data_IF_620116587290
#
_entry.id   IF_620116587290
#
_cell.length_a   1.000
_cell.length_b   1.000
_cell.length_c   1.000
_cell.angle_alpha   90.00
_cell.angle_beta   90.00
_cell.angle_gamma   90.00
#
_symmetry.space_group_name_H-M   'P 1'
#
loop_
_entity.id
_entity.type
_entity.pdbx_description
1 polymer ?
#
# COMPACT_ATOMS: atom_id res chain seq x y z
N UNK A 1 10.10 55.37 -12.56
CA UNK A 1 10.98 54.54 -11.86
C UNK A 1 10.07 52.89 -11.30
N UNK A 2 10.95 51.96 -11.65
CA UNK A 2 10.41 50.36 -11.38
C UNK A 2 9.24 50.02 -11.71
N UNK A 3 8.87 48.86 -12.69
CA UNK A 3 8.13 48.31 -12.70
C UNK A 3 8.15 46.85 -12.45
N UNK A 4 6.90 46.14 -11.71
CA UNK A 4 6.25 44.66 -12.14
C UNK A 4 6.53 43.97 -11.07
N UNK A 5 6.21 42.82 -10.29
CA UNK A 5 5.42 41.52 -11.03
C UNK A 5 4.83 40.93 -9.46
N UNK A 6 3.61 40.41 -9.54
CA UNK A 6 2.99 39.43 -9.60
C UNK A 6 3.79 38.40 -9.35
N UNK A 7 2.93 38.05 -8.18
CA UNK A 7 3.25 36.47 -7.71
C UNK A 7 2.06 35.65 -7.91
N UNK A 8 3.02 34.73 -9.06
CA UNK A 8 2.07 34.02 -9.37
C UNK A 8 2.45 32.70 -8.55
N UNK A 9 1.10 31.82 -8.26
CA UNK A 9 1.46 30.60 -7.47
C UNK A 9 2.06 30.02 -8.44
N UNK A 10 3.32 29.26 -8.31
CA UNK A 10 4.14 28.63 -9.39
C UNK A 10 3.71 27.36 -9.07
N UNK A 11 2.51 26.60 -9.52
CA UNK A 11 1.94 25.01 -9.64
C UNK A 11 3.98 24.82 -10.69
N UNK A 12 4.27 24.41 -9.49
CA UNK A 12 5.80 23.64 -10.05
C UNK A 12 5.16 22.39 -10.39
N UNK A 13 5.08 21.56 -11.40
CA UNK A 13 4.99 20.57 -11.99
C UNK A 13 6.14 19.91 -11.62
N UNK A 14 6.60 19.37 -10.62
CA UNK A 14 7.57 18.39 -10.58
C UNK A 14 6.82 16.87 -10.64
N UNK A 15 7.38 16.39 -11.10
CA UNK A 15 7.35 14.56 -11.51
C UNK A 15 8.08 14.38 -10.30
N UNK A 16 6.86 13.32 -9.71
CA UNK A 16 7.76 12.50 -8.26
C UNK A 16 8.47 11.40 -8.86
N UNK A 17 9.88 12.49 -8.74
CA UNK A 17 11.50 11.76 -8.70
C UNK A 17 11.14 11.72 -7.33
N UNK A 18 11.78 10.29 -6.22
CA UNK A 18 11.31 10.51 -5.37
C UNK A 18 12.42 10.98 -4.72
N UNK A 19 11.62 11.79 -3.39
CA UNK A 19 12.70 12.39 -2.46
C UNK A 19 13.38 11.65 -1.51
N UNK A 20 15.05 12.08 -1.51
CA UNK A 20 15.62 11.24 -0.45
C UNK A 20 15.42 10.96 0.70
N UNK A 21 15.92 10.08 1.49
CA UNK A 21 15.18 9.84 2.82
C UNK A 21 16.04 11.05 3.59
N UNK A 22 16.78 11.46 3.22
CA UNK A 22 17.91 12.78 4.23
C UNK A 22 16.61 14.07 4.21
N UNK A 23 16.01 14.32 2.84
CA UNK A 23 15.73 15.54 2.69
C UNK A 23 13.73 15.02 3.07
N UNK A 24 12.75 14.02 3.18
CA UNK A 24 12.11 13.60 3.94
C UNK A 24 12.18 14.33 5.42
N UNK A 25 13.29 13.70 5.89
CA UNK A 25 13.52 13.68 7.58
C UNK A 25 13.70 15.09 8.01
N UNK A 26 14.39 16.22 7.00
CA UNK A 26 14.16 17.43 7.14
C UNK A 26 13.12 18.30 7.35
N UNK A 27 11.86 17.68 5.96
CA UNK A 27 10.57 18.05 5.72
C UNK A 27 9.88 18.04 6.84
N UNK A 28 10.10 16.83 7.51
CA UNK A 28 9.49 16.63 8.72
C UNK A 28 10.16 17.28 10.07
N UNK A 29 10.95 17.38 10.18
CA UNK A 29 12.12 18.01 11.49
C UNK A 29 11.18 19.58 11.27
N UNK A 30 11.14 20.13 10.08
CA UNK A 30 10.71 21.62 9.88
C UNK A 30 9.24 21.76 10.00
N UNK A 31 8.38 21.20 10.29
CA UNK A 31 7.00 20.85 10.32
C UNK A 31 6.24 21.04 9.39
N UNK A 32 6.91 20.77 7.87
CA UNK A 32 5.98 20.66 6.57
C UNK A 32 5.66 19.84 6.56
N UNK A 33 3.97 19.35 5.33
CA UNK A 33 3.26 18.79 5.35
C UNK A 33 3.87 17.51 4.27
N UNK A 34 4.35 16.53 4.89
CA UNK A 34 4.66 14.99 3.78
C UNK A 34 4.00 14.65 3.53
N UNK A 35 2.27 14.70 3.69
CA UNK A 35 1.08 13.74 3.42
C UNK A 35 1.64 13.74 2.13
N UNK A 36 1.73 14.20 1.07
CA UNK A 36 1.68 13.79 -0.28
C UNK A 36 2.88 12.82 -0.46
N UNK A 37 4.33 12.60 0.13
CA UNK A 37 4.70 11.34 0.42
C UNK A 37 4.50 9.71 1.04
N UNK A 38 3.30 10.41 1.84
CA UNK A 38 2.65 8.52 2.57
C UNK A 38 1.81 8.10 1.42
N UNK A 39 2.30 7.31 1.41
CA UNK A 39 1.31 6.17 -0.09
C UNK A 39 0.55 5.56 0.84
N UNK A 40 -1.05 5.69 0.18
CA UNK A 40 -2.05 4.81 1.19
C UNK A 40 -1.86 3.72 0.83
N UNK A 41 -1.17 3.35 -0.12
CA UNK A 41 -0.54 1.98 -0.22
C UNK A 41 0.03 1.36 0.98
N UNK A 42 0.61 1.93 1.60
CA UNK A 42 1.14 1.43 2.60
C UNK A 42 0.49 1.29 4.13
N UNK A 43 -0.83 2.35 3.52
CA UNK A 43 -1.39 2.19 5.08
C UNK A 43 -1.94 0.90 5.61
N UNK A 44 -1.63 0.17 6.85
CA UNK A 44 -2.02 -0.85 7.59
C UNK A 44 -3.56 -0.80 7.98
N UNK A 45 -4.81 -1.80 7.91
CA UNK A 45 -5.91 -1.67 8.38
C UNK A 45 -5.74 -3.13 9.44
N UNK A 46 -6.51 -3.06 10.74
CA UNK A 46 -6.18 -3.98 11.73
C UNK A 46 -7.96 -4.90 11.44
N UNK A 47 -7.94 -6.17 10.84
CA UNK A 47 -9.55 -6.71 10.71
C UNK A 47 -9.07 -8.09 11.76
N UNK A 48 -10.22 -8.43 12.51
CA UNK A 48 -10.69 -9.00 13.45
C UNK A 48 -11.51 -9.97 12.65
N UNK A 49 -11.33 -11.28 12.92
CA UNK A 49 -12.19 -12.42 12.62
C UNK A 49 -12.12 -13.27 13.21
N UNK A 50 -13.28 -14.01 13.11
CA UNK A 50 -13.59 -15.66 14.24
C UNK A 50 -13.39 -16.53 12.88
N UNK A 51 -12.38 -17.82 13.29
CA UNK A 51 -12.93 -18.86 12.78
C UNK A 51 -12.83 -20.38 13.47
N UNK A 52 -13.72 -20.94 12.79
CA UNK A 52 -13.65 -22.17 13.29
C UNK A 52 -12.90 -23.05 13.68
N UNK A 53 -13.22 -23.94 14.97
CA UNK A 53 -11.85 -24.63 15.49
C UNK A 53 -11.24 -25.50 14.49
N UNK A 54 -11.97 -26.14 13.62
CA UNK A 54 -11.19 -27.23 12.41
C UNK A 54 -9.72 -26.12 11.46
N UNK A 55 -10.90 -24.95 11.15
CA UNK A 55 -9.83 -23.88 10.15
C UNK A 55 -8.78 -23.49 11.10
N UNK A 56 -8.53 -23.46 12.35
CA UNK A 56 -7.37 -22.91 13.22
C UNK A 56 -6.49 -23.78 13.26
N UNK A 57 -6.86 -25.37 13.66
CA UNK A 57 -6.26 -26.10 13.39
C UNK A 57 -5.13 -26.36 12.03
N UNK A 58 -5.80 -26.71 10.94
CA UNK A 58 -5.80 -26.66 9.70
C UNK A 58 -4.56 -25.69 9.15
N UNK A 59 -4.98 -24.38 9.73
CA UNK A 59 -4.10 -22.95 9.57
C UNK A 59 -2.37 -23.44 10.58
N UNK A 60 -2.44 -23.82 11.21
CA UNK A 60 -1.76 -24.35 12.10
C UNK A 60 -0.92 -25.38 11.54
N UNK A 61 -0.92 -26.43 11.45
CA UNK A 61 -0.81 -27.56 10.34
C UNK A 61 0.20 -27.03 9.44
N UNK A 62 -0.17 -25.95 8.46
CA UNK A 62 0.48 -25.21 7.38
C UNK A 62 1.79 -24.46 7.97
N UNK A 63 1.00 -23.87 9.37
CA UNK A 63 2.16 -22.90 9.65
C UNK A 63 3.32 -23.53 10.25
N UNK A 64 3.39 -24.35 10.40
CA UNK A 64 3.97 -25.40 11.62
C UNK A 64 4.96 -26.35 10.12
N UNK A 65 4.37 -26.95 9.24
CA UNK A 65 5.44 -27.67 7.89
C UNK A 65 5.83 -25.97 7.43
N UNK A 66 5.46 -25.42 7.31
CA UNK A 66 5.93 -24.02 6.49
C UNK A 66 7.72 -23.16 7.43
N UNK A 67 7.17 -23.65 8.68
CA UNK A 67 7.77 -22.77 10.14
C UNK A 67 7.51 -21.36 9.94
N UNK A 68 6.64 -20.96 9.65
CA UNK A 68 5.86 -19.60 9.81
C UNK A 68 4.62 -19.42 10.43
N UNK A 69 4.29 -18.12 11.15
CA UNK A 69 3.65 -17.85 11.61
C UNK A 69 2.02 -18.05 11.34
N UNK A 70 0.94 -17.59 12.04
CA UNK A 70 -0.24 -18.32 10.82
C UNK A 70 -0.70 -17.37 10.68
N UNK A 71 -0.40 -15.99 11.08
CA UNK A 71 -0.51 -14.68 10.34
C UNK A 71 0.14 -14.56 9.02
N UNK A 72 1.25 -15.17 9.16
CA UNK A 72 1.80 -15.34 7.39
C UNK A 72 1.31 -16.49 6.61
N UNK A 73 1.27 -16.96 6.81
CA UNK A 73 -0.08 -17.99 6.13
C UNK A 73 -1.50 -17.46 5.46
N UNK A 74 -2.20 -16.60 7.10
CA UNK A 74 -3.63 -16.34 6.47
C UNK A 74 -3.60 -15.44 5.67
N UNK A 75 -2.34 -14.62 5.47
CA UNK A 75 -1.81 -13.00 4.44
C UNK A 75 -1.69 -14.08 3.38
N UNK A 76 -0.52 -14.44 2.88
CA UNK A 76 -0.41 -15.07 2.33
C UNK A 76 -1.58 -16.08 1.02
N UNK A 77 -2.50 -16.32 1.37
CA UNK A 77 -3.54 -17.00 1.23
C UNK A 77 -4.12 -16.33 0.58
N UNK A 78 -4.78 -15.51 1.45
CA UNK A 78 -5.64 -14.12 0.93
C UNK A 78 -4.96 -13.20 0.16
N UNK A 79 -3.67 -12.85 -0.28
CA UNK A 79 -2.89 -11.82 -0.90
C UNK A 79 -3.68 -13.19 -2.59
N UNK A 80 -2.64 -14.29 -2.62
CA UNK A 80 -2.91 -15.06 -3.78
C UNK A 80 -4.52 -15.10 -4.43
N UNK A 81 -5.25 -15.65 -3.27
CA UNK A 81 -6.78 -15.87 -3.84
C UNK A 81 -7.21 -14.16 -4.65
N UNK A 82 -6.94 -12.82 -4.06
CA UNK A 82 -7.26 -11.85 -4.39
C UNK A 82 -6.76 -11.62 -5.69
N UNK A 83 -5.12 -11.98 -5.90
CA UNK A 83 -4.67 -11.97 -7.30
C UNK A 83 -5.53 -12.62 -8.04
N UNK A 84 -5.80 -14.21 -7.69
CA UNK A 84 -6.47 -14.66 -9.10
C UNK A 84 -7.54 -14.18 -9.05
N UNK A 85 -8.80 -13.33 -8.39
CA UNK A 85 -9.93 -13.08 -8.50
C UNK A 85 -9.65 -11.57 -9.36
N UNK A 86 -8.42 -10.98 -9.29
CA UNK A 86 -8.22 -9.94 -9.53
C UNK A 86 -8.09 -10.23 -11.08
N UNK A 87 -7.27 -11.40 -11.92
CA UNK A 87 -6.77 -11.93 -13.07
C UNK A 87 -7.97 -12.41 -13.72
N UNK A 88 -8.92 -12.97 -13.06
CA UNK A 88 -10.06 -14.04 -13.58
C UNK A 88 -11.47 -12.54 -13.94
N UNK A 89 -10.98 -11.45 -13.32
CA UNK A 89 -11.70 -10.14 -13.57
C UNK A 89 -11.36 -9.50 -15.22
N UNK A 90 -10.06 -9.44 -15.33
CA UNK A 90 -9.05 -9.08 -16.09
C UNK A 90 -9.63 -9.96 -17.61
N UNK A 91 -9.65 -11.35 -17.40
CA UNK A 91 -9.62 -11.98 -18.72
C UNK A 91 -11.04 -12.21 -19.01
N UNK A 92 -12.28 -11.92 -18.07
CA UNK A 92 -13.41 -12.14 -18.51
C UNK A 92 -14.17 -10.60 -19.37
N UNK A 93 -12.94 -9.54 -19.06
CA UNK A 93 -13.67 -8.57 -20.01
C UNK A 93 -12.71 -8.34 -21.22
N UNK A 94 -11.10 -9.41 -21.74
CA UNK A 94 -10.92 -9.59 -23.13
C UNK A 94 -11.38 -10.72 -23.75
N UNK A 95 -12.81 -11.14 -22.89
CA UNK A 95 -13.52 -12.00 -23.82
C UNK A 95 -14.57 -11.76 -24.42
N UNK A 96 -14.84 -10.74 -24.19
CA UNK A 96 -15.94 -9.61 -24.65
C UNK A 96 -15.85 -8.52 -25.56
N UNK A 97 -14.71 -8.82 -26.26
CA UNK A 97 -14.75 -7.70 -27.59
C UNK A 97 -14.01 -8.15 -28.50
#
# INVERSE_FOLDING_TARGET
>A
MASKKKSSTKKSNVKAEGISSDRLAALFDSGEDISEFMSEENAVFKVNVDFPIWMVRALDFEANKLQIPRQAVIKNWINDRLKKEAEDRVKGISAVG
#
